data_IF_789809364427
#
_entry.id   IF_789809364427
#
_cell.length_a   1.000
_cell.length_b   1.000
_cell.length_c   1.000
_cell.angle_alpha   90.00
_cell.angle_beta   90.00
_cell.angle_gamma   90.00
#
_symmetry.space_group_name_H-M   'P 1'
#
loop_
_entity.id
_entity.type
_entity.pdbx_description
1 polymer ?
#
# COMPACT_ATOMS: atom_id res chain seq x y z
N UNK A 1 24.55 14.22 -3.59
CA UNK A 1 22.58 13.80 -3.72
C UNK A 1 21.74 14.80 -3.03
N UNK A 2 20.51 15.01 -4.05
CA UNK A 2 19.56 15.43 -3.43
C UNK A 2 17.85 14.96 -3.60
N UNK A 3 17.36 15.09 -2.81
CA UNK A 3 16.07 13.94 -2.64
C UNK A 3 14.52 14.54 -2.27
N UNK A 4 14.07 14.56 -2.95
CA UNK A 4 12.42 15.72 -2.60
C UNK A 4 11.81 15.32 -1.64
N UNK A 5 12.37 14.71 -0.28
CA UNK A 5 11.54 14.70 0.89
C UNK A 5 9.86 14.66 1.01
N UNK A 6 9.48 16.08 0.71
CA UNK A 6 8.13 16.13 0.50
C UNK A 6 7.46 15.76 -0.60
N UNK A 7 8.04 15.14 -2.02
CA UNK A 7 7.60 14.40 -2.71
C UNK A 7 7.39 12.69 -2.62
N UNK A 8 8.24 12.43 -1.50
CA UNK A 8 8.67 10.86 -1.09
C UNK A 8 7.67 10.76 -0.13
N UNK A 9 7.46 11.68 0.63
CA UNK A 9 6.24 11.53 1.84
C UNK A 9 4.84 11.45 0.97
N UNK A 10 4.42 12.38 -0.34
CA UNK A 10 3.44 12.07 -0.86
C UNK A 10 3.11 11.30 -1.52
N UNK A 11 4.29 10.29 -2.01
CA UNK A 11 3.89 9.07 -2.72
C UNK A 11 3.67 8.04 -1.41
N UNK A 12 4.21 8.46 -0.39
CA UNK A 12 4.11 7.30 0.75
C UNK A 12 1.90 7.77 1.04
N UNK A 13 1.88 8.74 1.66
CA UNK A 13 0.69 9.29 1.20
C UNK A 13 -0.46 8.37 0.06
N UNK A 14 -0.29 8.72 -0.65
CA UNK A 14 -1.07 7.80 -2.04
C UNK A 14 -0.79 6.54 -1.77
N UNK A 15 -0.15 5.74 -1.60
CA UNK A 15 0.20 4.48 -1.48
C UNK A 15 -0.49 4.04 -0.62
N UNK A 16 -0.75 4.77 0.67
CA UNK A 16 -1.75 4.60 2.49
C UNK A 16 -3.09 4.54 1.33
N UNK A 17 -3.15 5.50 0.83
CA UNK A 17 -4.80 5.88 -0.06
C UNK A 17 -5.36 4.55 -0.80
N UNK A 18 -3.88 4.09 -1.44
CA UNK A 18 -4.61 3.35 -2.70
C UNK A 18 -4.68 1.70 -1.82
N UNK A 19 -3.65 1.70 -0.50
CA UNK A 19 -4.19 0.81 0.42
C UNK A 19 -5.62 0.86 0.83
N UNK A 20 -5.99 1.51 1.57
CA UNK A 20 -7.22 1.56 1.97
C UNK A 20 -8.43 1.21 1.02
N UNK A 21 -8.32 1.57 -0.29
CA UNK A 21 -9.08 1.69 -1.62
C UNK A 21 -9.53 -0.02 -2.27
N UNK A 22 -7.66 -0.30 -1.68
CA UNK A 22 -7.44 -2.48 -2.32
C UNK A 22 -8.25 -2.85 -0.84
N UNK A 23 -8.52 -2.14 0.13
CA UNK A 23 -8.82 -3.25 1.14
C UNK A 23 -10.76 -2.95 1.15
N UNK A 24 -11.33 -1.78 0.41
CA UNK A 24 -12.65 -1.52 0.19
C UNK A 24 -12.60 -2.40 -0.53
N UNK A 25 -12.14 -2.70 -1.81
CA UNK A 25 -12.74 -3.54 -3.52
C UNK A 25 -12.51 -4.45 -2.57
N UNK A 26 -11.57 -5.06 -1.79
CA UNK A 26 -11.60 -6.71 -1.29
C UNK A 26 -12.95 -6.77 -0.63
N UNK A 27 -13.64 -5.73 0.56
CA UNK A 27 -14.41 -6.04 0.92
C UNK A 27 -15.62 -6.01 -0.01
N UNK A 28 -15.74 -5.37 -0.82
CA UNK A 28 -16.76 -5.25 -1.65
C UNK A 28 -17.24 -6.79 -2.49
N UNK A 29 -15.72 -7.00 -3.44
CA UNK A 29 -15.65 -8.27 -4.02
C UNK A 29 -16.25 -9.48 -3.18
N UNK A 30 -15.26 -9.43 -1.76
CA UNK A 30 -16.27 -10.81 -0.72
C UNK A 30 -17.74 -10.30 -0.67
N UNK A 31 -18.17 -9.28 -0.54
CA UNK A 31 -19.88 -9.11 -0.27
C UNK A 31 -20.77 -9.50 -1.56
N UNK A 32 -19.85 -9.37 -2.73
CA UNK A 32 -20.58 -10.77 -4.21
C UNK A 32 -20.50 -11.93 -4.03
N UNK A 33 -20.59 -12.50 -3.20
CA UNK A 33 -20.22 -13.60 -2.79
C UNK A 33 -21.02 -14.93 -4.24
N UNK A 34 -20.34 -15.49 -4.59
CA UNK A 34 -20.83 -16.70 -5.64
C UNK A 34 -21.85 -17.23 -5.39
N UNK A 35 -21.99 -17.46 -3.83
CA UNK A 35 -23.31 -18.85 -3.46
C UNK A 35 -24.78 -17.74 -3.22
N UNK A 36 -24.55 -16.34 -3.16
CA UNK A 36 -25.51 -15.60 -3.76
C UNK A 36 -26.69 -16.09 -5.13
N UNK A 37 -25.65 -16.66 -6.29
CA UNK A 37 -26.07 -17.37 -7.34
C UNK A 37 -27.08 -18.58 -7.26
N UNK A 38 -26.30 -19.07 -6.46
CA UNK A 38 -27.07 -20.51 -6.03
C UNK A 38 -28.31 -21.15 -6.74
N UNK A 39 -29.45 -20.14 -5.91
CA UNK A 39 -31.17 -20.47 -5.98
C UNK A 39 -31.19 -20.29 -7.79
N UNK A 40 -30.65 -19.68 -8.00
CA UNK A 40 -30.54 -19.02 -9.61
C UNK A 40 -29.73 -20.32 -10.43
N UNK A 41 -28.95 -20.82 -10.29
CA UNK A 41 -28.13 -21.95 -11.11
C UNK A 41 -28.27 -23.08 -11.04
N UNK A 42 -29.18 -23.48 -10.06
CA UNK A 42 -29.93 -24.29 -9.29
C UNK A 42 -28.67 -25.54 -9.49
N UNK A 43 -29.17 -27.25 -9.75
CA UNK A 43 -28.11 -28.07 -9.88
C UNK A 43 -27.50 -28.17 -10.88
N UNK A 44 -27.74 -27.76 -12.29
CA UNK A 44 -27.23 -28.09 -13.48
C UNK A 44 -25.83 -27.21 -13.00
N UNK A 45 -25.66 -25.71 -12.36
CA UNK A 45 -24.67 -24.81 -12.10
C UNK A 45 -23.68 -25.36 -11.07
N UNK A 46 -23.80 -26.63 -10.45
CA UNK A 46 -22.75 -27.09 -9.36
C UNK A 46 -21.69 -27.49 -9.28
N UNK A 47 -21.20 -27.79 -10.44
CA UNK A 47 -19.84 -27.54 -10.86
C UNK A 47 -19.39 -26.32 -11.34
N UNK A 48 -19.92 -25.71 -12.14
CA UNK A 48 -19.79 -23.98 -12.26
C UNK A 48 -19.58 -23.90 -11.26
N UNK A 49 -20.31 -23.55 -9.97
CA UNK A 49 -20.27 -22.50 -8.58
C UNK A 49 -19.22 -23.08 -7.95
N UNK A 50 -19.07 -24.50 -8.03
CA UNK A 50 -17.87 -25.01 -6.79
C UNK A 50 -16.11 -24.10 -7.82
N UNK A 51 -16.38 -24.29 -9.10
CA UNK A 51 -15.14 -23.73 -9.39
C UNK A 51 -15.27 -21.76 -9.50
N UNK A 52 -16.31 -21.58 -9.94
CA UNK A 52 -16.29 -19.85 -9.45
C UNK A 52 -16.33 -19.57 -8.08
N UNK A 53 -16.89 -19.88 -6.95
CA UNK A 53 -16.31 -19.95 -6.03
C UNK A 53 -14.98 -20.09 -5.54
N UNK A 54 -14.21 -21.33 -6.12
CA UNK A 54 -12.61 -21.46 -5.70
C UNK A 54 -11.84 -20.18 -6.45
N UNK A 55 -12.00 -19.53 -7.40
CA UNK A 55 -11.67 -18.43 -8.38
C UNK A 55 -11.88 -16.93 -7.39
N UNK A 56 -13.36 -17.03 -6.96
CA UNK A 56 -13.40 -15.83 -6.51
C UNK A 56 -12.80 -15.66 -5.35
N UNK A 57 -12.93 -16.43 -4.30
CA UNK A 57 -11.51 -16.92 -3.25
C UNK A 57 -10.67 -16.31 -3.15
N UNK A 58 -9.86 -16.80 -3.99
CA UNK A 58 -8.69 -16.90 -5.09
C UNK A 58 -8.27 -15.24 -5.00
N UNK A 59 -8.95 -14.46 -5.86
CA UNK A 59 -9.51 -13.30 -6.07
C UNK A 59 -9.42 -11.88 -5.36
N UNK A 60 -10.16 -12.89 -4.30
CA UNK A 60 -10.90 -11.60 -2.80
C UNK A 60 -9.22 -11.71 -2.16
N UNK A 61 -8.52 -12.91 -1.71
CA UNK A 61 -7.42 -12.83 -1.11
C UNK A 61 -6.20 -12.10 -1.94
N UNK A 62 -6.12 -12.51 -3.40
CA UNK A 62 -4.69 -11.72 -3.96
C UNK A 62 -5.01 -9.99 -3.87
N UNK A 63 -6.68 -9.25 -4.08
CA UNK A 63 -6.87 -7.91 -3.23
C UNK A 63 -6.31 -7.71 -2.07
N UNK A 64 -6.84 -8.38 -1.20
CA UNK A 64 -5.98 -8.29 0.17
C UNK A 64 -4.93 -8.13 0.29
N UNK A 65 -4.44 -8.99 -0.57
CA UNK A 65 -2.59 -9.30 -0.51
C UNK A 65 -1.94 -7.52 -0.91
N UNK A 66 -2.51 -7.35 -2.16
CA UNK A 66 -2.26 -5.88 -2.40
C UNK A 66 -2.41 -5.20 -2.04
N UNK A 67 -3.39 -4.90 -0.83
CA UNK A 67 -3.39 -3.46 -0.23
C UNK A 67 -2.24 -4.40 0.84
N UNK A 68 -1.72 -5.03 1.12
CA UNK A 68 -1.36 -5.31 2.96
C UNK A 68 0.12 -4.28 2.17
N UNK A 69 0.33 -5.25 0.47
CA UNK A 69 1.92 -4.53 -0.14
C UNK A 69 1.88 -2.96 -0.48
N UNK A 70 0.66 -2.39 -0.77
CA UNK A 70 0.71 -0.70 -0.92
C UNK A 70 0.61 0.10 0.35
N UNK A 71 0.28 -1.08 1.44
CA UNK A 71 0.89 -0.50 3.18
C UNK A 71 2.08 -0.39 3.44
N UNK A 72 2.44 -1.68 3.14
CA UNK A 72 4.18 -1.91 3.29
C UNK A 72 4.81 -0.66 2.39
N UNK A 73 4.78 -0.34 0.73
CA UNK A 73 5.39 0.52 -0.11
C UNK A 73 5.08 1.98 0.78
N UNK A 74 4.05 2.26 1.20
CA UNK A 74 3.86 3.15 1.66
C UNK A 74 4.60 3.59 3.10
N UNK A 75 4.42 3.05 3.80
CA UNK A 75 5.42 3.02 5.33
C UNK A 75 6.88 3.05 4.93
N UNK A 76 7.40 2.12 4.32
CA UNK A 76 8.88 2.66 3.50
C UNK A 76 9.08 4.01 2.85
N UNK A 77 8.26 4.37 2.19
CA UNK A 77 8.72 5.86 1.54
C UNK A 77 8.57 6.37 2.94
N UNK A 78 7.80 6.83 3.20
CA UNK A 78 7.28 7.57 4.69
C UNK A 78 8.25 7.98 5.42
N UNK A 79 8.81 6.74 6.03
CA UNK A 79 9.82 6.50 6.58
C UNK A 79 11.58 6.68 6.02
N UNK A 80 11.42 7.26 4.64
CA UNK A 80 12.67 7.05 3.99
C UNK A 80 12.67 8.58 3.75
N UNK A 81 11.75 9.36 3.99
CA UNK A 81 11.38 11.03 3.53
C UNK A 81 11.51 11.29 5.07
N UNK A 82 11.50 10.55 6.25
CA UNK A 82 11.69 11.46 7.31
C UNK A 82 13.49 10.56 7.57
N UNK A 83 14.23 9.91 7.13
CA UNK A 83 15.16 9.80 7.82
C UNK A 83 16.33 10.44 6.50
N UNK A 84 15.81 10.70 5.44
CA UNK A 84 16.37 11.55 4.25
C UNK A 84 16.37 12.93 4.59
N UNK A 85 15.69 13.51 5.59
CA UNK A 85 15.17 14.86 6.01
C UNK A 85 16.00 15.06 7.31
N UNK A 86 16.35 13.79 8.07
CA UNK A 86 16.85 14.10 9.62
C UNK A 86 18.35 14.08 9.00
N UNK A 87 18.73 13.31 7.97
CA UNK A 87 19.97 13.31 7.79
C UNK A 87 20.62 14.37 7.24
N UNK A 88 19.71 15.23 6.52
CA UNK A 88 20.07 16.07 5.77
C UNK A 88 20.66 17.63 6.85
N UNK A 89 19.32 17.70 7.66
CA UNK A 89 19.43 18.99 8.36
C UNK A 89 20.65 18.59 9.60
N UNK A 90 20.95 17.03 10.30
CA UNK A 90 21.84 16.75 10.85
C UNK A 90 23.30 16.94 10.03
N UNK A 91 23.73 16.86 8.28
CA UNK A 91 24.74 17.35 7.77
C UNK A 91 24.94 18.57 7.91
N UNK A 92 23.90 19.11 7.76
CA UNK A 92 23.98 20.98 7.21
C UNK A 92 24.42 21.42 8.51
N UNK A 93 24.02 20.86 10.14
CA UNK A 93 24.26 21.87 11.56
C UNK A 93 25.82 21.16 11.57
N UNK A 94 26.59 19.80 11.15
CA UNK A 94 27.93 19.69 10.94
C UNK A 94 28.85 20.81 10.39
N UNK A 95 27.98 20.54 8.67
CA UNK A 95 29.28 21.64 8.27
C UNK A 95 28.55 23.06 8.62
N UNK A 96 27.81 23.31 9.56
CA UNK A 96 27.43 24.65 9.56
C UNK A 96 28.81 25.49 10.67
N UNK A 97 28.81 24.09 11.96
CA UNK A 97 29.74 23.90 13.00
C UNK A 97 30.75 23.79 12.63
N UNK A 98 31.58 23.36 11.27
CA UNK A 98 32.94 23.41 10.77
C UNK A 98 33.38 24.38 10.24
N UNK A 99 32.35 25.28 9.69
CA UNK A 99 32.67 26.43 8.74
C UNK A 99 32.48 27.56 10.30
N UNK A 100 32.04 27.39 11.22
CA UNK A 100 31.95 28.78 12.13
C UNK A 100 33.75 28.31 12.74
N UNK A 101 33.72 27.00 13.23
CA UNK A 101 35.34 26.73 13.96
C UNK A 101 36.55 26.63 12.50
N UNK A 102 36.58 27.42 11.13
CA UNK A 102 37.23 28.04 10.35
C UNK A 102 37.09 29.55 10.70
N UNK A 103 36.26 29.61 11.07
CA UNK A 103 35.72 31.07 10.78
C UNK A 103 36.58 32.25 11.82
N UNK A 104 36.95 31.66 12.83
CA UNK A 104 37.41 31.88 14.17
C UNK A 104 38.79 31.83 14.24
#
# INVERSE_FOLDING_TARGET
MSADTEGIAAYGASAHTMAAEMAAASAGAAGAAPALLGPIMGLIGGDFMAAYAATHAGHVAAIGQLSAVLTSVGGAATGAAVVLDETDQTNAAAIDSADSGLGA
#
